data_IF_624940240833
#
_entry.id   IF_624940240833
#
_cell.length_a   1.000
_cell.length_b   1.000
_cell.length_c   1.000
_cell.angle_alpha   90.00
_cell.angle_beta   90.00
_cell.angle_gamma   90.00
#
_symmetry.space_group_name_H-M   'P 1'
#
loop_
_entity.id
_entity.type
_entity.pdbx_description
1 polymer ?
#
# COMPACT_ATOMS: atom_id res chain seq x y z
N UNK A 1 3.89 9.08 -16.65
CA UNK A 1 3.29 7.44 -16.08
C UNK A 1 2.17 8.07 -15.18
N UNK A 2 1.45 6.93 -14.82
CA UNK A 2 0.08 7.61 -13.74
C UNK A 2 0.35 6.59 -12.51
N UNK A 3 -0.17 6.69 -11.38
CA UNK A 3 -0.04 5.31 -10.46
C UNK A 3 -1.61 5.53 -9.95
N UNK A 4 -2.01 4.54 -9.12
CA UNK A 4 -2.91 3.92 -8.36
C UNK A 4 -2.60 3.71 -7.00
N UNK A 5 -3.48 4.53 -6.17
CA UNK A 5 -3.02 3.94 -4.64
C UNK A 5 -4.54 3.81 -3.75
N UNK A 6 -4.16 2.72 -3.23
CA UNK A 6 -5.40 2.03 -2.23
C UNK A 6 -5.34 2.47 -0.61
N UNK A 7 -6.21 3.04 -0.75
CA UNK A 7 -5.96 3.73 1.05
C UNK A 7 -6.89 2.74 1.77
N UNK A 8 -5.87 3.16 2.73
CA UNK A 8 -6.30 2.76 4.43
C UNK A 8 -7.52 2.63 4.87
N UNK A 9 -8.36 2.41 5.76
CA UNK A 9 -9.32 1.89 6.55
C UNK A 9 -10.00 3.67 6.96
N UNK A 10 -9.44 4.96 6.85
CA UNK A 10 -9.58 6.26 7.17
C UNK A 10 -9.20 6.54 5.47
N UNK A 11 -9.98 6.47 4.39
CA UNK A 11 -9.06 6.77 3.30
C UNK A 11 -9.19 8.72 2.98
N UNK A 12 -10.12 9.42 3.29
CA UNK A 12 -10.05 10.65 3.47
C UNK A 12 -8.48 11.55 4.24
N UNK A 13 -8.34 10.39 5.37
CA UNK A 13 -6.99 10.86 6.22
C UNK A 13 -5.76 10.30 5.23
N UNK A 14 -5.97 9.52 4.43
CA UNK A 14 -4.98 9.04 3.64
C UNK A 14 -4.76 9.89 2.37
N UNK A 15 -6.31 10.27 1.59
CA UNK A 15 -6.02 10.93 0.65
C UNK A 15 -5.49 12.46 1.11
N UNK A 16 -5.63 13.03 2.21
CA UNK A 16 -5.08 14.55 2.70
C UNK A 16 -3.67 13.87 3.12
N UNK A 17 -2.74 12.79 3.57
CA UNK A 17 -1.26 12.64 3.57
C UNK A 17 -0.93 12.78 2.12
N UNK A 18 -1.15 12.41 1.37
CA UNK A 18 -0.73 12.28 -0.15
C UNK A 18 -1.00 13.98 -0.86
N UNK A 19 -1.60 14.42 -0.66
CA UNK A 19 -2.01 15.55 -0.73
C UNK A 19 -1.16 16.81 -0.31
N UNK A 20 -1.03 16.62 1.01
CA UNK A 20 -0.13 17.45 1.50
C UNK A 20 1.98 17.24 0.78
N UNK A 21 1.86 16.16 0.90
CA UNK A 21 3.20 15.35 0.35
C UNK A 21 3.17 15.79 -1.02
N UNK A 22 2.36 15.96 -2.13
CA UNK A 22 2.85 15.93 -3.07
C UNK A 22 2.08 16.53 -3.97
N UNK A 23 1.01 17.13 -3.57
CA UNK A 23 0.26 18.73 -3.84
C UNK A 23 -1.16 18.45 -3.91
N UNK A 24 -2.73 18.42 -3.98
CA UNK A 24 -3.77 18.18 -4.44
C UNK A 24 -3.98 17.96 -5.99
N UNK A 25 -3.31 18.83 -6.83
CA UNK A 25 -3.51 18.52 -7.69
C UNK A 25 -3.35 17.50 -9.08
N UNK A 26 -2.26 16.62 -8.06
CA UNK A 26 -1.40 15.45 -8.73
C UNK A 26 -2.87 14.28 -8.41
N UNK A 27 -4.00 14.40 -7.34
CA UNK A 27 -4.77 13.34 -7.37
C UNK A 27 -6.14 13.47 -7.58
N UNK A 28 -6.99 12.08 -8.06
CA UNK A 28 -8.29 12.25 -8.04
C UNK A 28 -8.61 11.25 -7.47
N UNK A 29 -9.94 11.16 -6.93
CA UNK A 29 -10.90 10.50 -5.90
C UNK A 29 -11.21 9.78 -6.88
N UNK A 30 -11.36 8.46 -7.27
CA UNK A 30 -12.03 7.62 -8.17
C UNK A 30 -13.43 6.88 -7.48
N UNK A 31 -12.75 6.50 -6.15
CA UNK A 31 -13.51 5.56 -5.17
C UNK A 31 -13.30 5.58 -3.63
N UNK A 32 -14.31 5.61 -2.76
CA UNK A 32 -13.91 6.08 -1.01
C UNK A 32 -12.31 5.79 -0.94
N UNK A 33 -11.89 4.50 -1.58
CA UNK A 33 -10.73 3.69 -0.80
C UNK A 33 -9.33 3.93 -1.86
N UNK A 34 -9.79 4.64 -3.04
CA UNK A 34 -8.89 4.20 -4.39
C UNK A 34 -8.60 5.96 -5.04
N UNK A 35 -7.54 6.57 -5.21
CA UNK A 35 -6.84 7.54 -5.62
C UNK A 35 -5.79 7.15 -6.63
N UNK A 36 -6.12 7.74 -7.76
CA UNK A 36 -5.34 8.09 -8.97
C UNK A 36 -4.64 9.45 -8.86
N UNK A 37 -3.03 8.98 -9.22
CA UNK A 37 -2.18 9.91 -9.46
C UNK A 37 -1.50 10.07 -10.45
N UNK A 38 -1.53 11.91 -11.08
CA UNK A 38 -0.48 11.98 -12.46
C UNK A 38 1.18 11.34 -11.91
N UNK A 39 1.27 11.01 -11.17
CA UNK A 39 2.56 10.86 -10.49
C UNK A 39 3.01 9.58 -10.83
N UNK A 40 4.43 9.37 -11.42
CA UNK A 40 4.40 7.89 -11.48
C UNK A 40 4.83 6.99 -10.00
N UNK A 41 4.82 5.50 -10.34
CA UNK A 41 5.13 4.94 -9.00
C UNK A 41 6.26 5.42 -8.23
N UNK A 42 7.38 5.11 -9.07
CA UNK A 42 8.83 5.48 -8.54
C UNK A 42 9.00 6.84 -7.72
N UNK A 43 8.19 7.92 -8.51
CA UNK A 43 8.12 9.06 -7.82
C UNK A 43 7.71 9.25 -6.49
N UNK A 44 6.97 8.04 -5.96
CA UNK A 44 6.06 8.20 -4.70
C UNK A 44 7.03 7.15 -3.60
N UNK A 45 7.25 7.83 -2.64
CA UNK A 45 8.07 7.17 -1.20
C UNK A 45 7.43 6.57 -0.35
N UNK A 46 6.61 5.34 -1.21
CA UNK A 46 5.68 4.58 -0.20
C UNK A 46 5.54 4.07 1.05
N UNK A 47 6.97 3.86 1.67
CA UNK A 47 7.70 3.08 2.73
C UNK A 47 6.97 4.59 3.89
N UNK A 48 7.26 5.58 3.50
CA UNK A 48 6.59 6.82 4.29
C UNK A 48 5.26 6.55 4.86
N UNK A 49 4.26 6.11 4.15
CA UNK A 49 3.31 6.72 4.04
C UNK A 49 2.18 5.77 4.91
N UNK A 50 1.45 6.37 5.75
CA UNK A 50 0.84 5.56 6.89
C UNK A 50 -0.69 5.34 6.30
N UNK A 51 -0.67 6.27 5.43
CA UNK A 51 -2.61 6.48 5.02
C UNK A 51 -2.60 5.37 3.67
N UNK A 52 -1.82 4.99 3.08
CA UNK A 52 -1.58 3.86 1.72
C UNK A 52 -1.26 2.30 2.02
N UNK A 53 -2.60 1.47 1.91
CA UNK A 53 -2.13 0.44 1.45
C UNK A 53 -1.41 -0.29 0.47
N UNK A 54 -1.97 0.15 -0.85
CA UNK A 54 -1.18 -0.31 -2.06
C UNK A 54 -0.44 0.86 -2.85
N UNK A 55 0.47 0.42 -3.67
CA UNK A 55 0.90 1.26 -4.88
C UNK A 55 1.13 0.86 -6.08
N UNK A 56 0.44 0.90 -7.03
CA UNK A 56 0.23 0.21 -7.92
C UNK A 56 0.36 1.17 -9.56
N UNK A 57 1.03 1.10 -10.30
CA UNK A 57 1.20 1.36 -11.79
C UNK A 57 0.28 0.99 -12.73
N UNK A 58 -0.04 2.53 -13.28
CA UNK A 58 -1.15 2.02 -14.33
C UNK A 58 -0.51 1.53 -15.50
N UNK A 59 -0.99 0.51 -16.05
CA UNK A 59 -0.45 0.22 -17.38
C UNK A 59 -1.50 0.21 -18.38
N UNK A 60 -3.07 0.21 -18.16
CA UNK A 60 -3.53 0.83 -19.83
C UNK A 60 -5.28 0.93 -19.23
N UNK A 61 -5.75 1.67 -19.84
CA UNK A 61 -7.33 1.98 -19.70
C UNK A 61 -8.12 1.07 -20.68
N UNK A 62 -8.92 0.39 -20.52
CA UNK A 62 -9.58 -0.77 -21.63
C UNK A 62 -10.79 -0.49 -21.11
N UNK A 63 -11.60 -1.27 -22.29
CA UNK A 63 -12.70 -1.81 -22.04
C UNK A 63 -13.24 -3.40 -21.24
N UNK A 64 -14.17 -3.25 -20.60
CA UNK A 64 -14.91 -4.65 -20.19
C UNK A 64 -14.56 -6.12 -21.11
N UNK A 65 -14.39 -6.00 -22.01
CA UNK A 65 -14.16 -7.36 -23.19
C UNK A 65 -12.64 -7.45 -23.46
N UNK A 66 -11.79 -6.29 -23.18
CA UNK A 66 -10.71 -6.69 -23.07
C UNK A 66 -9.53 -7.00 -22.33
N UNK A 67 -9.84 -6.81 -20.81
CA UNK A 67 -9.28 -6.88 -19.78
C UNK A 67 -8.71 -8.38 -19.66
N UNK A 68 -9.43 -9.25 -20.32
CA UNK A 68 -8.64 -10.80 -20.52
C UNK A 68 -7.62 -11.16 -20.84
N UNK A 69 -7.78 -10.44 -22.31
CA UNK A 69 -6.49 -10.13 -22.81
C UNK A 69 -5.66 -9.16 -22.87
N UNK A 70 -5.85 -8.21 -22.20
CA UNK A 70 -4.87 -6.96 -21.88
C UNK A 70 -3.81 -7.86 -20.58
N UNK A 71 -4.34 -8.51 -19.02
CA UNK A 71 -4.20 -9.39 -18.37
C UNK A 71 -3.23 -10.47 -18.94
N UNK A 72 -3.35 -11.28 -20.13
CA UNK A 72 -2.92 -12.41 -20.61
C UNK A 72 -1.81 -11.87 -21.16
N UNK A 73 -1.66 -10.74 -21.71
CA UNK A 73 -0.76 -10.12 -22.65
C UNK A 73 0.46 -9.85 -22.24
N UNK A 74 0.29 -9.23 -20.41
CA UNK A 74 0.87 -8.44 -19.61
C UNK A 74 1.64 -10.05 -18.80
N UNK A 75 1.09 -10.77 -18.77
CA UNK A 75 1.89 -11.97 -18.07
C UNK A 75 2.83 -12.69 -19.06
N UNK A 76 2.34 -12.66 -20.41
CA UNK A 76 3.43 -13.53 -21.44
C UNK A 76 4.68 -12.74 -21.10
N UNK A 77 4.62 -11.16 -21.70
CA UNK A 77 5.75 -10.49 -21.86
C UNK A 77 6.43 -10.33 -20.47
N UNK A 78 5.60 -10.67 -19.12
CA UNK A 78 6.53 -10.91 -17.83
C UNK A 78 7.56 -12.67 -17.68
N UNK A 79 6.80 -12.99 -18.69
CA UNK A 79 7.24 -14.62 -18.33
C UNK A 79 8.71 -15.14 -19.98
N UNK A 80 8.58 -14.38 -20.99
CA UNK A 80 10.20 -14.44 -21.60
C UNK A 80 10.93 -13.73 -20.59
N UNK A 81 10.67 -13.47 -19.95
CA UNK A 81 12.60 -13.55 -19.07
C UNK A 81 13.07 -14.80 -18.53
N UNK A 82 12.54 -15.71 -17.86
CA UNK A 82 12.82 -16.86 -17.80
C UNK A 82 11.94 -18.12 -17.14
N UNK A 83 11.89 -19.14 -17.06
CA UNK A 83 11.48 -20.28 -16.97
C UNK A 83 11.02 -20.81 -15.18
N UNK A 84 10.83 -19.69 -14.56
CA UNK A 84 10.33 -20.09 -13.05
C UNK A 84 8.85 -19.59 -13.14
N UNK A 85 7.86 -20.32 -12.18
CA UNK A 85 6.62 -20.33 -12.14
C UNK A 85 6.48 -18.86 -11.40
N UNK A 86 5.41 -18.39 -12.28
CA UNK A 86 4.95 -17.18 -12.40
C UNK A 86 3.08 -17.38 -11.57
N UNK A 87 3.20 -16.22 -10.43
CA UNK A 87 2.25 -16.35 -9.75
C UNK A 87 1.63 -15.22 -9.84
N UNK A 88 0.02 -14.95 -9.98
CA UNK A 88 -0.77 -14.03 -9.96
C UNK A 88 -2.05 -14.05 -9.69
N UNK A 89 -2.28 -12.65 -9.49
CA UNK A 89 -3.43 -12.43 -8.54
C UNK A 89 -4.25 -11.32 -8.74
N UNK A 90 -6.01 -11.31 -8.82
CA UNK A 90 -6.53 -10.56 -9.09
C UNK A 90 -7.40 -9.39 -8.17
N UNK A 91 -7.52 -8.20 -7.85
CA UNK A 91 -7.94 -7.18 -7.15
C UNK A 91 -9.09 -6.28 -8.14
N UNK A 92 -10.12 -6.26 -7.44
CA UNK A 92 -11.12 -5.70 -7.86
C UNK A 92 -11.30 -4.48 -7.09
N UNK A 93 -11.66 -3.41 -7.05
CA UNK A 93 -12.02 -2.19 -5.95
C UNK A 93 -13.11 -1.48 -7.02
N UNK A 94 -13.99 -0.73 -5.98
CA UNK A 94 -14.84 0.51 -6.44
C UNK A 94 -16.37 -0.55 -6.55
N UNK A 95 -16.94 0.34 -7.48
CA UNK A 95 -18.20 -0.75 -8.41
C UNK A 95 -17.93 -1.03 -9.35
N UNK A 96 -17.22 -1.99 -10.02
CA UNK A 96 -17.16 -2.07 -11.59
C UNK A 96 -17.80 -3.02 -11.95
N UNK A 97 -18.80 -3.46 -10.97
CA UNK A 97 -19.44 -4.52 -12.34
C UNK A 97 -19.03 -6.18 -11.72
N UNK A 98 -18.08 -6.56 -11.18
CA UNK A 98 -17.68 -7.41 -11.16
C UNK A 98 -17.87 -8.56 -9.51
N UNK A 99 -18.13 -9.22 -9.95
CA UNK A 99 -18.56 -10.04 -8.67
C UNK A 99 -17.64 -11.36 -8.43
N UNK A 100 -17.25 -12.33 -7.33
CA UNK A 100 -16.24 -13.24 -6.94
C UNK A 100 -16.15 -14.16 -7.73
N UNK A 101 -17.64 -14.45 -8.64
CA UNK A 101 -17.06 -15.80 -8.96
C UNK A 101 -16.83 -15.06 -10.69
N UNK A 102 -17.12 -13.84 -11.31
CA UNK A 102 -16.40 -13.51 -12.41
C UNK A 102 -15.01 -13.03 -12.39
N UNK A 103 -14.46 -12.56 -11.41
CA UNK A 103 -12.97 -12.93 -11.36
C UNK A 103 -12.56 -14.32 -10.93
N UNK A 104 -13.28 -15.22 -10.89
CA UNK A 104 -12.73 -16.78 -11.13
C UNK A 104 -12.53 -17.01 -12.29
N UNK A 105 -13.54 -16.64 -12.88
CA UNK A 105 -13.67 -17.17 -14.69
C UNK A 105 -12.89 -16.65 -15.42
N UNK A 106 -12.63 -15.13 -15.05
CA UNK A 106 -11.68 -14.16 -15.60
C UNK A 106 -10.04 -14.99 -15.43
N UNK A 107 -9.94 -15.05 -14.35
CA UNK A 107 -8.36 -15.82 -13.62
C UNK A 107 -8.58 -17.52 -14.52
N UNK A 108 -9.39 -17.84 -14.62
CA UNK A 108 -9.42 -19.30 -15.50
C UNK A 108 -9.20 -18.84 -16.37
N UNK A 109 -9.56 -18.11 -17.32
CA UNK A 109 -9.47 -17.47 -18.76
C UNK A 109 -7.76 -16.93 -18.99
N UNK A 110 -7.14 -16.61 -18.39
CA UNK A 110 -6.16 -16.22 -18.33
C UNK A 110 -5.11 -17.20 -17.56
N UNK A 111 -5.29 -17.96 -17.16
CA UNK A 111 -4.24 -19.08 -16.75
C UNK A 111 -4.19 -20.44 -17.98
N UNK A 112 -5.56 -20.29 -18.39
CA UNK A 112 -5.91 -20.97 -19.49
C UNK A 112 -5.11 -21.35 -20.94
N UNK A 113 -5.00 -19.89 -21.10
CA UNK A 113 -4.70 -19.05 -21.93
C UNK A 113 -2.70 -19.29 -22.17
N UNK A 114 -2.45 -18.69 -20.92
CA UNK A 114 -0.68 -19.06 -20.79
C UNK A 114 -0.48 -20.56 -20.14
N UNK A 115 -0.88 -21.09 -19.99
CA UNK A 115 -0.94 -23.03 -19.73
C UNK A 115 -0.99 -23.10 -21.41
N UNK A 116 -1.57 -23.11 -22.55
CA UNK A 116 -1.64 -23.48 -24.19
C UNK A 116 -0.51 -22.61 -24.67
N UNK A 117 0.24 -21.53 -23.87
CA UNK A 117 1.33 -20.69 -24.39
C UNK A 117 2.45 -21.66 -23.76
N UNK A 118 2.67 -22.82 -23.22
CA UNK A 118 3.47 -23.17 -22.07
C UNK A 118 4.26 -22.88 -20.94
N UNK A 119 3.51 -21.48 -20.35
CA UNK A 119 3.50 -21.01 -19.21
C UNK A 119 3.32 -21.62 -17.94
N UNK A 120 4.51 -21.94 -17.47
CA UNK A 120 3.91 -22.11 -15.91
C UNK A 120 3.59 -21.79 -15.08
N UNK A 121 2.25 -21.27 -15.19
CA UNK A 121 1.22 -20.31 -14.23
C UNK A 121 0.66 -20.73 -12.78
N UNK A 122 0.46 -19.84 -11.68
CA UNK A 122 -0.41 -20.24 -10.54
C UNK A 122 -1.42 -19.10 -10.16
N UNK A 123 -2.63 -18.86 -10.37
CA UNK A 123 -3.44 -18.44 -9.75
C UNK A 123 -3.67 -18.03 -8.07
N UNK A 124 -3.34 -16.65 -7.63
CA UNK A 124 -3.92 -16.55 -5.89
C UNK A 124 -5.19 -16.39 -5.94
N UNK A 125 -5.87 -17.47 -5.41
CA UNK A 125 -7.20 -17.71 -5.37
C UNK A 125 -7.82 -16.38 -4.09
N UNK A 126 -9.09 -15.62 -4.98
CA UNK A 126 -9.40 -14.70 -4.08
C UNK A 126 -10.94 -15.14 -2.96
N UNK A 127 -10.52 -14.46 -1.56
CA UNK A 127 -11.78 -14.64 -0.68
C UNK A 127 -12.29 -13.65 -0.80
N UNK A 128 -12.12 -12.68 -1.00
CA UNK A 128 -12.70 -11.31 -1.42
C UNK A 128 -12.67 -10.21 -2.90
N UNK A 129 -13.25 -9.53 -3.35
CA UNK A 129 -13.11 -9.22 -4.44
C UNK A 129 -11.49 -8.55 -4.66
N UNK A 130 -10.73 -8.08 -3.77
CA UNK A 130 -9.35 -7.87 -3.64
C UNK A 130 -8.41 -8.88 -2.59
N UNK A 131 -7.14 -8.81 -3.19
CA UNK A 131 -6.37 -9.69 -2.25
C UNK A 131 -5.69 -9.08 -0.70
N UNK A 132 -6.00 -9.49 0.07
CA UNK A 132 -5.09 -8.36 1.53
C UNK A 132 -3.42 -8.23 1.40
N UNK A 133 -3.28 -7.63 2.18
CA UNK A 133 -1.45 -7.45 2.11
C UNK A 133 -0.88 -8.67 2.10
N UNK A 134 -1.44 -9.82 3.43
CA UNK A 134 -0.91 -11.05 3.33
C UNK A 134 -0.71 -11.72 2.27
N UNK A 135 -2.09 -11.72 1.37
CA UNK A 135 -1.80 -12.69 0.37
C UNK A 135 -0.86 -12.38 -0.67
N UNK A 136 -0.92 -11.01 -0.76
CA UNK A 136 0.14 -10.57 -1.90
C UNK A 136 1.47 -10.86 -1.14
N UNK A 137 2.40 -10.32 0.21
CA UNK A 137 3.27 -10.50 0.63
C UNK A 137 3.51 -12.33 0.81
N UNK A 138 2.96 -13.12 1.34
CA UNK A 138 3.24 -14.61 0.83
C UNK A 138 3.38 -14.98 -0.21
N UNK A 139 2.22 -14.54 -1.23
CA UNK A 139 2.53 -15.22 -2.58
C UNK A 139 3.47 -14.42 -3.47
N UNK A 140 4.28 -13.45 -2.73
CA UNK A 140 5.39 -12.36 -3.59
C UNK A 140 4.83 -11.85 -4.54
N UNK A 141 3.91 -11.54 -4.45
CA UNK A 141 2.92 -10.77 -6.03
C UNK A 141 3.42 -9.70 -6.33
N UNK A 142 4.54 -8.67 -5.43
CA UNK A 142 5.22 -7.38 -6.08
C UNK A 142 6.71 -7.95 -6.57
N UNK A 143 7.06 -9.42 -6.55
CA UNK A 143 8.18 -9.34 -6.94
C UNK A 143 8.43 -9.56 -8.62
N UNK A 144 9.25 -9.65 -9.31
CA UNK A 144 9.74 -9.29 -10.71
C UNK A 144 9.09 -10.47 -11.61
N UNK A 145 9.02 -11.56 -11.03
CA UNK A 145 8.14 -12.46 -11.96
C UNK A 145 6.55 -13.01 -11.69
N UNK A 146 5.86 -11.79 -10.39
CA UNK A 146 4.77 -12.55 -10.09
C UNK A 146 4.43 -11.26 -10.53
N UNK A 147 2.90 -11.21 -9.90
CA UNK A 147 1.99 -9.87 -10.47
C UNK A 147 0.38 -10.20 -10.07
N UNK A 148 0.41 -9.11 -8.87
CA UNK A 148 -1.27 -8.61 -8.82
C UNK A 148 -1.62 -7.55 -9.69
N UNK A 149 -2.64 -7.83 -10.82
CA UNK A 149 -3.30 -6.64 -11.29
C UNK A 149 -4.89 -6.11 -10.25
N UNK A 150 -4.88 -4.88 -10.09
CA UNK A 150 -5.61 -4.39 -9.66
C UNK A 150 -6.71 -3.81 -11.40
N UNK A 151 -7.81 -3.91 -10.63
CA UNK A 151 -9.13 -3.32 -12.01
C UNK A 151 -9.63 -2.45 -11.16
N UNK A 152 -10.24 -0.98 -11.58
CA UNK A 152 -10.82 -0.37 -10.94
C UNK A 152 -11.48 0.37 -12.04
N UNK A 153 -12.81 0.40 -11.98
CA UNK A 153 -13.65 1.21 -13.17
C UNK A 153 -13.62 2.83 -12.95
N UNK A 154 -13.62 3.21 -13.99
CA UNK A 154 -13.34 5.25 -13.98
C UNK A 154 -14.10 5.25 -15.40
N UNK A 155 -15.36 5.62 -14.64
CA UNK A 155 -16.53 5.75 -15.54
C UNK A 155 -17.52 4.67 -16.60
N UNK A 156 -17.01 4.39 -17.85
CA UNK A 156 -17.40 3.38 -18.76
C UNK A 156 -16.26 2.15 -18.95
N UNK A 157 -14.90 2.68 -18.98
CA UNK A 157 -13.96 2.11 -19.28
C UNK A 157 -13.67 1.71 -17.67
N UNK A 158 -12.07 0.94 -18.11
CA UNK A 158 -11.79 0.25 -16.71
C UNK A 158 -10.18 0.53 -16.53
N UNK A 159 -9.45 0.92 -15.52
CA UNK A 159 -8.14 1.08 -14.94
C UNK A 159 -7.42 -0.51 -15.12
N UNK A 160 -6.53 -0.48 -15.42
CA UNK A 160 -5.52 -2.04 -15.12
C UNK A 160 -3.91 -1.36 -14.38
N UNK A 161 -4.37 -2.05 -13.18
CA UNK A 161 -2.98 -1.44 -12.87
C UNK A 161 -1.87 -2.54 -11.79
N UNK A 162 -0.19 -2.55 -12.27
CA UNK A 162 0.06 -3.20 -11.54
C UNK A 162 0.90 -3.13 -10.27
N UNK A 163 0.22 -3.74 -9.04
CA UNK A 163 0.97 -3.49 -7.91
C UNK A 163 2.70 -3.80 -7.56
N UNK A 164 3.24 -2.62 -7.61
CA UNK A 164 4.60 -2.94 -7.00
C UNK A 164 4.61 -2.35 -5.62
N UNK A 165 4.18 -1.83 -4.40
CA UNK A 165 4.58 -1.92 -3.49
C UNK A 165 3.20 -2.15 -2.57
N UNK A 166 3.38 -3.16 -1.19
CA UNK A 166 2.34 -3.21 -0.46
C UNK A 166 2.72 -3.33 1.07
N UNK A 167 1.58 -2.33 1.60
CA UNK A 167 2.25 -1.69 3.01
C UNK A 167 2.87 -3.16 3.80
N UNK A 168 3.82 -3.30 4.53
CA UNK A 168 4.72 -4.03 5.50
C UNK A 168 3.70 -4.17 6.66
N UNK A 169 2.31 -5.35 7.00
CA UNK A 169 1.44 -5.51 8.08
C UNK A 169 2.76 -5.96 9.44
N UNK A 170 3.80 -6.83 9.11
CA UNK A 170 4.71 -7.37 9.59
C UNK A 170 5.49 -6.35 10.69
N UNK A 171 5.88 -5.59 9.54
CA UNK A 171 6.63 -4.32 10.22
C UNK A 171 6.05 -3.24 10.96
N UNK A 172 4.87 -2.95 10.68
CA UNK A 172 3.83 -2.29 11.62
C UNK A 172 3.12 -3.01 13.12
N UNK A 173 2.99 -4.51 12.64
CA UNK A 173 2.50 -5.04 14.04
C UNK A 173 3.77 -5.43 14.58
N UNK A 174 4.94 -5.82 14.52
CA UNK A 174 6.17 -5.43 15.23
C UNK A 174 5.76 -4.53 16.60
N UNK A 175 6.02 -3.22 15.67
CA UNK A 175 5.76 -1.61 16.31
C UNK A 175 4.69 -1.50 17.16
N UNK A 176 3.69 -1.58 16.69
CA UNK A 176 2.67 -1.67 17.51
C UNK A 176 2.62 -2.95 18.71
N UNK A 177 2.86 -3.89 18.47
CA UNK A 177 2.82 -4.87 19.45
C UNK A 177 3.88 -5.59 20.46
N UNK A 178 4.75 -5.64 19.87
CA UNK A 178 6.26 -5.64 20.17
C UNK A 178 7.51 -4.89 21.00
N UNK A 179 6.76 -3.49 21.25
CA UNK A 179 7.41 -2.76 21.62
C UNK A 179 7.53 -2.94 23.23
N UNK A 180 9.01 -2.46 24.00
CA UNK A 180 8.85 -2.98 25.37
C UNK A 180 7.73 -2.39 26.50
N UNK A 181 7.84 -1.28 25.97
CA UNK A 181 6.66 -0.87 27.20
C UNK A 181 5.92 -0.47 26.65
N UNK A 182 4.33 -0.86 27.23
CA UNK A 182 3.00 -0.41 26.10
C UNK A 182 2.39 -0.08 27.87
N UNK A 183 1.26 0.99 27.57
CA UNK A 183 0.43 1.12 28.75
C UNK A 183 -0.86 1.18 28.47
N UNK A 184 -2.05 0.35 28.37
CA UNK A 184 -2.57 0.51 27.70
C UNK A 184 -3.97 1.04 28.22
N UNK A 185 -3.60 1.68 29.53
CA UNK A 185 -4.59 2.81 30.06
C UNK A 185 -4.52 3.93 29.76
N UNK A 186 -3.36 4.27 29.07
CA UNK A 186 -3.52 5.98 28.63
C UNK A 186 -3.62 5.91 26.86
N UNK A 187 -3.78 4.83 26.55
CA UNK A 187 -4.67 4.67 24.88
C UNK A 187 -2.93 4.36 24.26
N UNK A 188 -2.82 3.90 22.86
CA UNK A 188 -1.72 4.00 22.11
C UNK A 188 -1.74 4.59 20.87
N UNK A 189 -1.48 5.62 20.73
CA UNK A 189 -1.21 5.79 19.18
C UNK A 189 -0.89 4.83 18.15
N UNK A 190 -1.58 4.55 17.03
CA UNK A 190 -1.13 3.67 15.96
C UNK A 190 -0.32 3.93 15.46
N UNK A 191 0.91 3.28 15.15
CA UNK A 191 1.80 3.47 14.45
C UNK A 191 1.90 4.52 12.55
N UNK A 192 0.57 4.14 11.64
CA UNK A 192 0.55 4.31 10.63
C UNK A 192 -0.20 5.57 11.03
N UNK A 193 -0.98 6.06 12.26
CA UNK A 193 -1.59 7.18 12.32
C UNK A 193 -0.62 8.19 12.72
N UNK A 194 0.25 7.88 13.16
CA UNK A 194 1.61 8.34 13.61
C UNK A 194 2.57 8.64 12.74
N UNK A 195 2.82 8.28 11.15
CA UNK A 195 3.14 8.35 10.31
C UNK A 195 2.38 9.37 9.49
N UNK A 196 0.96 9.37 9.14
CA UNK A 196 -0.18 10.40 8.91
C UNK A 196 0.40 11.60 9.58
N UNK A 197 -0.05 11.78 10.48
CA UNK A 197 0.24 13.03 11.55
C UNK A 197 1.32 13.96 10.91
N UNK A 198 2.67 12.88 10.92
CA UNK A 198 4.09 13.26 10.86
C UNK A 198 4.17 14.13 9.53
N UNK A 199 3.48 13.24 8.74
CA UNK A 199 3.64 13.82 7.06
C UNK A 199 2.27 14.75 6.85
N UNK A 200 1.35 15.01 7.80
CA UNK A 200 0.55 16.24 7.59
C UNK A 200 1.61 17.78 8.08
N UNK A 201 1.97 17.44 9.10
CA UNK A 201 2.96 18.47 10.15
C UNK A 201 3.96 18.90 9.04
N UNK A 202 4.56 18.34 8.14
CA UNK A 202 5.51 18.31 7.32
C UNK A 202 5.44 18.35 5.91
N UNK A 203 4.84 19.28 5.26
CA UNK A 203 3.78 19.68 4.05
C UNK A 203 5.18 19.66 3.17
N UNK A 204 6.39 19.76 3.22
CA UNK A 204 7.84 19.67 2.89
C UNK A 204 8.64 18.28 2.97
N UNK A 205 9.40 17.63 2.78
CA UNK A 205 10.22 16.47 3.37
C UNK A 205 11.42 17.06 3.42
N UNK A 206 12.02 18.20 4.61
CA UNK A 206 13.17 17.95 4.88
C UNK A 206 13.45 17.75 6.32
N UNK A 207 14.16 16.75 6.09
CA UNK A 207 14.79 15.92 7.22
C UNK A 207 15.99 16.62 8.00
N UNK A 208 16.16 17.52 7.81
CA UNK A 208 16.79 18.67 8.85
C UNK A 208 15.79 18.95 10.12
N UNK A 209 15.20 19.09 9.93
CA UNK A 209 13.33 19.44 10.92
C UNK A 209 13.40 18.36 12.08
N UNK A 210 13.48 19.04 13.07
CA UNK A 210 12.73 18.37 14.34
C UNK A 210 11.77 18.16 14.55
N UNK A 211 11.46 16.77 14.82
CA UNK A 211 9.93 16.15 14.52
C UNK A 211 9.58 16.54 16.83
N UNK A 212 8.91 17.49 16.92
CA UNK A 212 8.64 17.46 18.49
C UNK A 212 7.51 17.57 18.96
N UNK A 213 7.41 16.01 19.66
CA UNK A 213 6.39 15.56 20.39
C UNK A 213 6.10 15.98 22.19
N UNK A 214 5.65 17.36 22.05
CA UNK A 214 5.60 17.75 23.54
C UNK A 214 4.55 16.84 25.08
N UNK A 215 3.81 15.77 24.26
CA UNK A 215 3.05 14.87 24.70
C UNK A 215 3.20 13.46 24.66
N UNK A 216 4.63 13.06 24.69
CA UNK A 216 4.89 11.43 24.17
C UNK A 216 4.85 10.47 24.21
N UNK A 217 4.44 10.55 25.65
CA UNK A 217 3.88 9.22 25.86
C UNK A 217 5.02 8.46 25.84
N UNK A 218 4.75 7.06 25.37
CA UNK A 218 5.55 5.91 25.00
C UNK A 218 6.34 6.05 23.98
N UNK A 219 6.74 7.29 22.95
CA UNK A 219 7.29 7.56 22.39
C UNK A 219 6.79 7.32 21.06
N UNK A 220 5.53 6.83 20.78
CA UNK A 220 5.32 6.61 19.15
C UNK A 220 5.64 7.68 17.86
N UNK A 221 5.03 8.62 18.21
CA UNK A 221 5.27 9.66 17.22
C UNK A 221 7.42 10.07 17.26
N UNK A 222 7.48 9.99 18.14
CA UNK A 222 9.28 9.86 18.01
C UNK A 222 9.99 8.54 17.18
N UNK A 223 9.59 7.26 17.49
CA UNK A 223 9.82 6.16 16.79
C UNK A 223 9.55 6.33 15.27
N UNK A 224 8.16 6.78 14.93
CA UNK A 224 7.88 7.12 13.72
C UNK A 224 8.80 7.88 12.73
N UNK A 225 8.98 8.81 13.62
CA UNK A 225 9.59 10.23 13.11
C UNK A 225 11.22 9.79 12.72
N UNK A 226 12.08 9.28 13.57
CA UNK A 226 12.95 8.34 13.37
C UNK A 226 12.91 7.35 12.21
N UNK A 227 12.53 6.59 12.24
CA UNK A 227 12.00 5.42 11.22
C UNK A 227 12.01 6.42 9.88
N UNK A 228 11.28 7.57 9.99
CA UNK A 228 10.89 8.10 8.66
C UNK A 228 12.11 8.97 8.13
N UNK A 229 13.31 9.16 8.54
CA UNK A 229 14.57 9.64 8.49
C UNK A 229 14.91 11.28 9.22
N UNK A 230 13.97 11.49 10.39
CA UNK A 230 13.78 12.45 10.63
C UNK A 230 14.67 12.56 11.99
N UNK A 231 14.83 13.86 12.68
CA UNK A 231 15.46 14.01 14.51
C UNK A 231 14.60 14.25 14.95
N UNK A 232 14.23 13.65 16.09
CA UNK A 232 12.95 13.71 16.82
C UNK A 232 13.17 13.96 18.47
N UNK A 233 12.52 14.78 18.94
CA UNK A 233 12.45 15.20 20.41
C UNK A 233 11.62 15.32 20.44
N UNK A 234 11.17 14.58 22.28
CA UNK A 234 9.86 14.22 23.10
C UNK A 234 9.77 15.13 24.52
N UNK A 235 8.74 15.71 25.34
CA UNK A 235 8.76 15.66 26.46
C UNK A 235 7.94 14.92 27.17
N UNK A 236 7.14 14.87 28.05
CA UNK A 236 6.34 14.45 29.22
C UNK A 236 6.06 14.70 30.44
N UNK A 237 4.88 15.28 30.93
CA UNK A 237 4.76 15.45 32.43
C UNK A 237 5.09 14.34 33.42
N UNK A 238 4.70 12.54 32.88
CA UNK A 238 4.99 12.16 33.58
C UNK A 238 6.36 11.43 33.43
N UNK A 239 7.45 11.06 34.18
CA UNK A 239 8.94 10.84 34.18
C UNK A 239 8.42 9.50 33.84
N UNK A 240 7.76 8.79 34.28
CA UNK A 240 7.31 6.94 33.67
C UNK A 240 7.35 6.94 32.13
N UNK A 241 6.50 8.05 31.64
CA UNK A 241 6.22 7.88 30.12
C UNK A 241 7.47 8.27 29.33
N UNK A 242 8.58 9.61 29.93
CA UNK A 242 9.61 9.47 29.55
C UNK A 242 10.56 8.42 29.58
N UNK A 243 10.78 7.67 30.59
CA UNK A 243 11.32 6.27 30.98
C UNK A 243 10.80 5.56 29.86
N UNK A 244 10.03 5.10 29.60
CA UNK A 244 9.75 4.20 28.22
C UNK A 244 9.50 4.60 27.27
N UNK A 245 9.38 5.84 26.51
CA UNK A 245 9.52 6.72 25.29
C UNK A 245 11.02 5.79 25.29
N UNK A 246 12.03 6.62 26.36
CA UNK A 246 12.97 5.96 26.18
C UNK A 246 14.20 4.50 26.16
N UNK A 247 13.18 3.86 26.48
CA UNK A 247 13.23 2.30 26.37
C UNK A 247 12.86 1.93 25.18
N UNK A 248 11.72 2.28 24.27
CA UNK A 248 11.12 1.96 23.29
C UNK A 248 12.17 2.49 21.69
N UNK A 249 12.67 3.52 22.36
CA UNK A 249 13.54 4.30 20.90
C UNK A 249 14.63 3.73 21.00
N UNK A 250 15.27 3.08 22.25
CA UNK A 250 16.59 1.89 22.43
C UNK A 250 16.07 0.43 21.43
N UNK A 251 15.35 0.04 21.45
CA UNK A 251 14.77 -1.02 21.18
C UNK A 251 14.53 -1.06 19.49
N UNK A 252 14.39 0.18 18.86
CA UNK A 252 14.21 0.49 17.59
C UNK A 252 15.18 -0.18 16.41
#
# INVERSE_FOLDING_TARGET
>A
MSSLLVLGRQPDIGLAELESLYGHANFERLEPGIALCKLAAEDIKFSRLGGVVKLAEVISVTDKSDIKFKISNLLTDLHHAKSARLNFGISIYGDSGFSLPDIKKLAFFVKNKLIKEKVNIRYVQNKALELSSAQIIHNKLTSRNNLEVIIVKKNKRYILAKTVAVQDIYAYSQRDQKRPKRDARIGMLPPKLAQIIINLASSNIDLNKIVLDPFCGSGVILQEALLMGFKAMGSDNDSRMVSYSSQNLHWL
#
